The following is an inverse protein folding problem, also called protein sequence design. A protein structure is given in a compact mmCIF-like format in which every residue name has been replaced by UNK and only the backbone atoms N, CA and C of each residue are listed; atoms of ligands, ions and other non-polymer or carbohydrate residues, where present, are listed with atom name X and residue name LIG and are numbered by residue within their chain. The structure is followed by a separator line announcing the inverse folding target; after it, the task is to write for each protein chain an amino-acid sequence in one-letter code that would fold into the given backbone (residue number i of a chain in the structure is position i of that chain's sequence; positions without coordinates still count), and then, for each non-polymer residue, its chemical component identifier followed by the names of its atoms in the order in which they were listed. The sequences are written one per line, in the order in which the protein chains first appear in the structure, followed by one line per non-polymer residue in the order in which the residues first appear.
data_IF_041296276031
#
_entry.id   IF_041296276031
#
_cell.length_a   1.000
_cell.length_b   1.000
_cell.length_c   1.000
_cell.angle_alpha   90.00
_cell.angle_beta   90.00
_cell.angle_gamma   90.00
#
_symmetry.space_group_name_H-M   'P 1'
#
loop_
_entity.id
_entity.type
_entity.pdbx_description
1 polymer ?
#
# COMPACT_ATOMS: atom_id res chain seq x y z
N UNK A 1 6.13 -2.62 -4.91
CA UNK A 1 5.71 -3.70 -4.79
C UNK A 1 6.50 -4.50 -4.53
N UNK A 2 6.39 -5.81 -4.24
CA UNK A 2 7.20 -7.03 -3.96
C UNK A 2 6.83 -8.29 -4.80
N UNK A 3 5.95 -8.11 -5.93
CA UNK A 3 5.49 -8.76 -6.31
C UNK A 3 6.42 -9.87 -7.68
N UNK A 4 7.34 -8.95 -7.66
CA UNK A 4 8.56 -9.29 -8.78
C UNK A 4 9.64 -10.54 -8.16
N UNK A 5 10.19 -11.01 -8.77
CA UNK A 5 11.40 -11.94 -8.46
C UNK A 5 11.97 -11.93 -7.37
N UNK A 6 12.46 -11.14 -7.34
CA UNK A 6 13.35 -10.07 -6.29
C UNK A 6 12.85 -10.46 -5.11
N UNK A 7 11.63 -9.34 -4.69
CA UNK A 7 10.80 -9.00 -3.99
C UNK A 7 10.22 -10.50 -3.48
N UNK A 8 10.02 -11.81 -3.78
CA UNK A 8 9.19 -12.53 -3.46
C UNK A 8 10.80 -13.60 -2.78
N UNK A 9 11.67 -13.57 -3.97
CA UNK A 9 12.78 -14.41 -3.06
C UNK A 9 13.48 -14.07 -1.84
N UNK A 10 13.39 -12.68 -1.18
CA UNK A 10 13.32 -11.94 -0.07
C UNK A 10 12.26 -12.30 0.83
N UNK A 11 11.24 -12.42 0.49
CA UNK A 11 10.14 -13.10 1.27
C UNK A 11 10.12 -14.24 1.79
N UNK A 12 10.68 -15.41 0.96
CA UNK A 12 10.88 -16.99 1.15
C UNK A 12 12.42 -16.95 2.06
N UNK A 13 13.60 -16.60 1.50
CA UNK A 13 14.79 -16.75 2.13
C UNK A 13 15.41 -15.94 3.11
N UNK A 14 14.78 -14.64 3.16
CA UNK A 14 15.12 -13.71 4.21
C UNK A 14 14.15 -13.73 5.55
N UNK A 15 12.46 -13.83 5.01
CA UNK A 15 11.77 -14.07 6.31
C UNK A 15 11.24 -15.75 6.56
N UNK A 16 11.64 -16.28 5.74
CA UNK A 16 11.15 -17.47 5.96
C UNK A 16 9.64 -18.00 5.47
N UNK A 17 9.09 -17.38 4.95
CA UNK A 17 7.58 -17.27 3.91
C UNK A 17 7.53 -18.77 3.54
N UNK A 18 6.32 -19.33 3.51
CA UNK A 18 6.29 -20.45 2.61
C UNK A 18 6.38 -20.06 1.31
N UNK A 19 6.85 -20.49 0.18
CA UNK A 19 7.28 -20.32 -1.35
C UNK A 19 5.52 -20.30 -2.32
N UNK A 20 4.71 -21.18 -1.62
CA UNK A 20 2.93 -21.28 -1.97
C UNK A 20 2.51 -20.00 -1.49
N UNK A 21 2.98 -19.85 0.14
CA UNK A 21 1.97 -18.54 -0.14
C UNK A 21 2.43 -17.33 -0.61
N UNK A 22 3.72 -17.05 -0.71
CA UNK A 22 4.85 -15.95 -1.43
C UNK A 22 3.85 -15.60 -3.23
N UNK A 23 3.96 -17.16 -3.36
CA UNK A 23 3.73 -16.51 -4.73
C UNK A 23 1.87 -16.69 -4.94
N UNK A 24 1.16 -17.24 -3.91
CA UNK A 24 -0.48 -16.69 -3.88
C UNK A 24 -0.55 -15.07 -3.84
N UNK A 25 0.06 -14.73 -2.57
CA UNK A 25 0.37 -13.62 -2.43
C UNK A 25 0.38 -12.45 -3.53
N UNK A 26 1.40 -12.49 -4.42
CA UNK A 26 1.94 -12.35 -5.62
C UNK A 26 0.89 -11.57 -6.72
N UNK A 27 -0.03 -12.78 -6.60
CA UNK A 27 -1.14 -12.38 -7.61
C UNK A 27 -2.84 -12.08 -7.14
N UNK A 28 -3.11 -11.89 -5.58
CA UNK A 28 -4.54 -11.64 -4.84
C UNK A 28 -3.61 -9.95 -4.47
N UNK A 29 -3.06 -10.16 -4.47
CA UNK A 29 -2.36 -8.60 -3.31
C UNK A 29 -1.97 -7.27 -4.69
N UNK A 30 -2.92 -6.66 -5.47
CA UNK A 30 -2.34 -5.36 -5.75
C UNK A 30 -2.00 -4.49 -4.94
N UNK A 31 -1.56 -2.85 -5.33
CA UNK A 31 -0.97 -1.81 -4.79
C UNK A 31 -1.92 -1.24 -3.66
N UNK A 32 -3.18 -1.07 -3.97
CA UNK A 32 -4.22 -0.61 -3.63
C UNK A 32 -4.78 -1.59 -2.07
N UNK A 33 -4.72 -2.98 -2.41
CA UNK A 33 -5.15 -3.81 -1.61
C UNK A 33 -4.30 -3.90 -0.30
N UNK A 34 -3.01 -4.06 -0.56
CA UNK A 34 -1.80 -3.32 0.34
C UNK A 34 -1.89 -2.15 0.95
N UNK A 35 -2.01 -1.20 0.43
CA UNK A 35 -2.60 0.04 1.52
C UNK A 35 -3.53 -0.37 2.37
N UNK A 36 -4.83 -0.71 1.63
CA UNK A 36 -5.98 -1.42 2.54
C UNK A 36 -5.68 -2.30 3.87
N UNK A 37 -4.59 -3.09 3.51
CA UNK A 37 -3.97 -4.35 4.81
C UNK A 37 -3.31 -3.78 5.61
N UNK A 38 -2.40 -2.11 5.61
CA UNK A 38 -1.65 -1.15 5.98
C UNK A 38 -2.79 -0.79 7.17
N UNK A 39 -3.50 -0.09 6.34
CA UNK A 39 -4.53 0.71 6.70
C UNK A 39 -5.38 -0.62 8.17
N UNK A 40 -5.49 -1.35 8.18
CA UNK A 40 -6.09 -2.16 8.86
C UNK A 40 -5.69 -3.20 10.31
N UNK A 41 -4.14 -2.85 9.15
CA UNK A 41 -3.20 -2.92 10.57
C UNK A 41 -2.64 -1.45 11.42
N UNK A 42 -2.96 -0.25 10.86
CA UNK A 42 -2.91 0.73 11.92
C UNK A 42 -4.08 0.81 12.66
N UNK A 43 -5.31 0.77 11.98
CA UNK A 43 -6.44 0.77 13.00
C UNK A 43 -6.59 0.12 14.45
N UNK A 44 -6.18 -1.55 13.80
CA UNK A 44 -6.03 -2.07 15.25
C UNK A 44 -5.33 -1.70 16.26
N UNK A 45 -4.06 -1.12 15.88
CA UNK A 45 -2.79 -0.28 16.89
C UNK A 45 -3.25 0.76 16.91
N UNK A 46 -4.01 1.87 16.42
CA UNK A 46 -4.38 3.09 16.55
C UNK A 46 -5.87 3.20 17.86
N UNK A 47 -6.71 2.23 17.39
CA UNK A 47 -7.74 1.92 18.59
C UNK A 47 -7.60 1.11 19.76
N UNK A 48 -6.12 0.14 19.75
CA UNK A 48 -6.01 -0.32 20.64
C UNK A 48 -6.81 -1.89 20.73
N UNK A 49 -7.13 -2.07 19.79
CA UNK A 49 -8.08 -3.84 19.30
C UNK A 49 -7.08 -4.69 19.72
N UNK A 50 -7.96 -5.61 20.35
CA UNK A 50 -7.38 -6.69 21.04
C UNK A 50 -7.84 -8.32 19.93
N UNK A 51 -7.76 -9.22 20.81
CA UNK A 51 -7.54 -10.56 19.94
C UNK A 51 -8.88 -10.67 19.74
N UNK A 52 -10.07 -10.52 20.32
CA UNK A 52 -11.23 -10.43 20.24
C UNK A 52 -12.14 -9.41 19.79
N UNK A 53 -11.55 -8.89 18.86
CA UNK A 53 -12.11 -7.78 18.33
C UNK A 53 -11.91 -7.52 16.42
N UNK A 54 -13.19 -7.47 15.70
CA UNK A 54 -13.04 -7.62 14.44
C UNK A 54 -12.72 -6.52 13.32
N UNK A 55 -12.02 -6.66 12.46
CA UNK A 55 -11.58 -5.87 11.56
C UNK A 55 -11.53 -6.22 10.26
N UNK A 56 -12.74 -5.76 9.23
CA UNK A 56 -13.02 -5.67 7.82
C UNK A 56 -12.07 -5.15 6.96
N UNK A 57 -11.55 -6.00 6.14
CA UNK A 57 -10.83 -4.69 4.98
C UNK A 57 -10.76 -5.53 3.45
N UNK A 58 -10.99 -4.81 2.59
CA UNK A 58 -11.12 -5.03 1.64
C UNK A 58 -10.00 -5.17 0.47
N UNK A 59 -9.45 -6.24 -0.22
CA UNK A 59 -8.70 -6.00 -1.02
C UNK A 59 -8.45 -5.96 -2.04
N UNK A 60 -8.75 -4.59 -2.66
CA UNK A 60 -9.52 -3.85 -3.71
C UNK A 60 -9.54 -4.53 -5.15
N UNK A 61 -7.96 -4.93 -5.49
CA UNK A 61 -7.53 -5.04 -6.62
C UNK A 61 -6.00 -6.17 -6.85
N UNK A 62 -6.49 -6.76 -7.90
CA UNK A 62 -4.85 -8.05 -7.93
C UNK A 62 -4.18 -7.21 -8.56
N UNK A 63 -2.77 -7.43 -8.78
CA UNK A 63 -1.70 -7.38 -9.10
C UNK A 63 -1.61 -6.82 -10.52
N UNK A 64 -2.48 -8.03 -11.68
CA UNK A 64 -2.60 -7.58 -12.73
C UNK A 64 -3.49 -6.56 -13.53
N UNK A 65 -3.87 -5.17 -12.93
CA UNK A 65 -4.72 -3.95 -12.78
C UNK A 65 -3.27 -3.14 -12.57
N UNK A 66 -2.27 -3.42 -12.67
CA UNK A 66 -1.07 -2.36 -12.23
C UNK A 66 0.52 -2.67 -13.25
N UNK A 67 0.51 -3.81 -14.82
CA UNK A 67 1.52 -3.74 -15.55
C UNK A 67 2.10 -2.31 -15.99
N UNK A 68 1.18 -1.32 -16.42
CA UNK A 68 1.55 -0.45 -16.47
C UNK A 68 2.73 0.47 -15.29
N UNK A 69 1.86 0.36 -14.55
CA UNK A 69 2.73 1.12 -12.99
C UNK A 69 3.75 0.96 -13.01
N UNK A 70 3.74 -0.73 -12.64
CA UNK A 70 5.33 -1.72 -12.42
C UNK A 70 6.24 -1.34 -13.42
N UNK A 71 5.90 -1.21 -14.92
CA UNK A 71 6.84 -0.42 -15.87
C UNK A 71 6.71 1.04 -15.85
N UNK A 72 6.12 1.61 -15.72
CA UNK A 72 6.42 3.01 -15.34
C UNK A 72 7.61 3.18 -13.86
N UNK A 73 7.40 2.39 -12.87
CA UNK A 73 8.49 2.52 -12.01
C UNK A 73 9.93 1.67 -12.33
N UNK A 74 9.69 0.98 -12.92
CA UNK A 74 10.78 -0.07 -13.13
C UNK A 74 11.37 1.25 -14.50
N UNK A 75 11.27 1.89 -15.10
CA UNK A 75 11.82 3.20 -15.92
C UNK A 75 11.74 4.26 -15.17
N UNK A 76 10.89 4.84 -14.31
CA UNK A 76 11.53 6.20 -13.43
C UNK A 76 12.79 5.60 -12.20
N UNK A 77 12.56 4.01 -12.10
CA UNK A 77 13.71 4.32 -10.21
C UNK A 77 14.34 2.96 -11.03
N UNK A 78 14.57 2.30 -12.23
CA UNK A 78 15.41 1.40 -12.12
C UNK A 78 14.36 -0.12 -12.15
N UNK A 79 14.90 -1.00 -12.79
CA UNK A 79 14.79 -2.57 -11.95
C UNK A 79 14.98 -2.50 -10.59
N UNK A 80 14.14 -3.31 -10.03
CA UNK A 80 14.02 -3.91 -9.01
C UNK A 80 15.15 -5.24 -8.83
N UNK A 81 15.86 -4.41 -7.65
CA UNK A 81 17.04 -6.06 -7.47
C UNK A 81 16.97 -6.46 -5.64
N UNK A 82 17.60 -7.28 -5.37
CA UNK A 82 17.22 -7.78 -4.06
C UNK A 82 17.65 -6.47 -2.89
N UNK A 83 18.86 -5.45 -3.11
CA UNK A 83 18.99 -4.48 -2.43
C UNK A 83 17.70 -3.76 -2.26
N UNK A 84 16.98 -3.37 -3.41
CA UNK A 84 15.72 -2.64 -3.29
C UNK A 84 14.89 -3.40 -3.22
N UNK A 85 14.04 -4.28 -3.17
CA UNK A 85 13.28 -5.27 -2.42
C UNK A 85 12.98 -5.52 -1.38
N UNK A 86 15.06 -5.30 -0.44
CA UNK A 86 14.92 -5.05 1.11
C UNK A 86 14.28 -3.86 1.58
N UNK A 87 15.07 -2.92 1.13
CA UNK A 87 14.73 -1.70 1.12
C UNK A 87 13.25 -1.19 1.26
N UNK A 88 12.79 -2.02 0.24
CA UNK A 88 10.92 -1.54 0.20
C UNK A 88 10.08 -2.25 0.81
N UNK A 89 10.74 -3.73 1.27
CA UNK A 89 10.12 -4.30 2.22
C UNK A 89 10.32 -3.56 3.87
N UNK A 90 11.06 -3.08 4.07
CA UNK A 90 11.27 -2.67 5.50
C UNK A 90 10.85 -0.89 5.41
N UNK A 91 10.39 -0.07 4.32
CA UNK A 91 10.25 0.99 4.34
C UNK A 91 8.32 0.71 3.97
N UNK A 92 7.85 -0.47 3.54
CA UNK A 92 6.67 -0.32 3.21
C UNK A 92 5.96 -1.21 4.72
N UNK A 93 6.73 -1.95 5.36
CA UNK A 93 6.23 -3.18 6.25
C UNK A 93 6.51 -2.68 7.41
N UNK A 94 7.86 -2.46 7.64
CA UNK A 94 8.14 -2.26 9.04
C UNK A 94 8.45 -0.99 9.17
N UNK A 95 9.02 0.03 8.55
CA UNK A 95 8.53 1.51 8.93
C UNK A 95 7.63 2.22 9.12
N UNK A 96 6.73 1.38 9.23
CA UNK A 96 5.29 1.81 9.26
C UNK A 96 4.72 2.57 10.52
N UNK A 97 4.59 3.63 10.59
CA UNK A 97 3.84 4.26 11.94
C UNK A 97 2.66 4.85 12.29
N UNK A 98 1.96 5.15 13.20
CA UNK A 98 0.87 5.86 13.45
C UNK A 98 0.20 6.98 13.12
N UNK A 99 0.95 7.61 11.96
CA UNK A 99 0.42 8.34 11.16
C UNK A 99 -0.24 8.57 9.92
N UNK A 100 -0.81 9.60 9.68
CA UNK A 100 -1.51 9.80 8.65
C UNK A 100 -3.00 9.25 8.92
N UNK A 101 -3.46 9.29 10.13
CA UNK A 101 -4.78 8.72 10.46
C UNK A 101 -5.72 10.13 10.93
N UNK A 102 -6.82 10.00 10.44
CA UNK A 102 -8.04 10.95 10.27
C UNK A 102 -9.32 10.42 10.86
N UNK A 103 -9.69 10.88 12.12
CA UNK A 103 -10.86 9.96 12.81
C UNK A 103 -12.15 10.82 11.95
N UNK A 104 -12.90 10.09 11.53
CA UNK A 104 -14.53 10.43 11.24
C UNK A 104 -15.13 11.37 11.71
N UNK A 105 -14.24 12.80 11.89
CA UNK A 105 -14.85 14.32 12.22
C UNK A 105 -15.85 14.37 11.14
N UNK A 106 -16.98 15.57 11.21
CA UNK A 106 -17.31 16.36 10.21
C UNK A 106 -16.82 16.92 9.24
N UNK A 107 -15.19 17.14 9.21
CA UNK A 107 -14.75 17.69 8.56
C UNK A 107 -13.77 16.83 7.56
N UNK A 108 -13.66 15.47 7.90
CA UNK A 108 -12.85 14.47 7.54
C UNK A 108 -13.91 13.82 6.24
N UNK A 109 -14.96 13.91 7.07
CA UNK A 109 -15.94 13.63 6.10
C UNK A 109 -16.60 14.16 4.98
N UNK A 110 -16.42 15.89 4.98
CA UNK A 110 -16.68 16.23 3.90
C UNK A 110 -15.21 16.29 2.84
N UNK A 111 -14.33 15.89 3.42
CA UNK A 111 -12.92 15.62 2.57
C UNK A 111 -13.01 14.32 1.70
N UNK A 112 -13.80 13.38 2.71
CA UNK A 112 -13.62 12.25 1.67
C UNK A 112 -14.65 12.44 0.39
N UNK A 113 -15.70 13.25 0.53
CA UNK A 113 -16.79 13.19 -0.71
C UNK A 113 -16.09 14.30 -2.02
N UNK A 114 -14.74 15.21 -1.03
CA UNK A 114 -13.85 15.67 -1.96
C UNK A 114 -12.89 15.45 -2.03
N UNK A 115 -12.64 13.88 -1.97
CA UNK A 115 -11.26 12.89 -1.91
C UNK A 115 -9.77 13.80 -3.01
N UNK A 116 -10.40 13.17 -4.59
CA UNK A 116 -9.42 14.04 -5.47
C UNK A 116 -9.00 15.39 -5.07
N UNK A 117 -10.09 16.03 -4.85
CA UNK A 117 -9.12 17.84 -4.69
C UNK A 117 -8.50 17.60 -3.42
N UNK A 118 -8.80 17.13 -2.28
CA UNK A 118 -7.86 17.51 -1.26
C UNK A 118 -6.87 16.26 -1.02
N UNK A 119 -6.55 15.47 -1.60
CA UNK A 119 -5.33 14.75 -2.08
C UNK A 119 -4.15 15.53 -3.51
N UNK A 120 -5.32 15.55 -4.72
CA UNK A 120 -4.02 16.16 -5.67
C UNK A 120 -4.00 17.59 -5.56
N UNK A 121 -4.67 18.71 -5.15
CA UNK A 121 -4.68 20.14 -4.39
C UNK A 121 -3.62 20.07 -3.36
N UNK A 122 -4.52 19.91 -2.43
CA UNK A 122 -4.06 20.38 -0.68
C UNK A 122 -3.26 19.62 -0.82
N UNK A 123 -2.64 18.44 -0.89
CA UNK A 123 -1.70 17.25 0.04
C UNK A 123 -0.56 17.21 -1.26
N UNK A 124 -0.64 17.71 -2.54
CA UNK A 124 -0.18 17.00 -3.58
C UNK A 124 0.42 18.55 -4.11
N UNK A 125 0.02 19.36 -4.09
CA UNK A 125 0.34 20.76 -4.63
C UNK A 125 0.12 20.60 -6.13
N UNK A 126 -0.78 19.98 -6.46
CA UNK A 126 -0.98 20.37 -8.02
C UNK A 126 -2.00 20.82 -8.33
N UNK A 127 -2.43 21.58 -9.48
CA UNK A 127 -3.44 22.56 -9.92
C UNK A 127 -5.21 22.11 -9.98
N UNK A 128 -5.85 22.48 -10.17
CA UNK A 128 -7.50 22.71 -9.92
C UNK A 128 -7.23 21.84 -11.42
N UNK A 129 -6.52 22.93 -12.72
CA UNK A 129 -6.65 23.00 -14.21
C UNK A 129 -6.08 21.33 -14.47
N UNK A 130 -5.12 20.71 -13.55
CA UNK A 130 -4.49 19.79 -13.86
C UNK A 130 -5.57 18.57 -13.34
N UNK A 131 -6.29 18.67 -12.97
CA UNK A 131 -7.28 17.98 -11.86
C UNK A 131 -8.67 17.63 -12.52
N UNK A 132 -8.68 18.48 -13.69
CA UNK A 132 -10.47 18.46 -14.48
C UNK A 132 -9.54 17.45 -16.24
N UNK A 133 -8.05 17.85 -16.29
CA UNK A 133 -7.63 17.07 -17.33
C UNK A 133 -8.09 15.64 -17.81
#
# INVERSE_FOLDING_TARGET
CLVEQPGRKILVDRYGLPEGKVEKMSQIFGISGVCNLLGAIKTAKFYGYGRDDVIVTVCTDAIDRYWSVMEQMSRTYGKMDETEAAARLVSIFHHQKLDWIKEGTRQTHNQWHNLKYCTWVEQQGKSVEELDA
#
